data_IF_189539309166
#
_entry.id   IF_189539309166
#
_cell.length_a   1.000
_cell.length_b   1.000
_cell.length_c   1.000
_cell.angle_alpha   90.00
_cell.angle_beta   90.00
_cell.angle_gamma   90.00
#
_symmetry.space_group_name_H-M   'P 1'
#
loop_
_entity.id
_entity.type
_entity.pdbx_description
1 polymer ?
#
# COMPACT_ATOMS: atom_id res chain seq x y z
N UNK A 1 -7.63 1.78 -19.46
CA UNK A 1 -6.51 1.33 -18.35
C UNK A 1 -7.52 -0.20 -18.22
N UNK A 2 -6.74 -1.43 -18.32
CA UNK A 2 -7.59 -2.60 -17.90
C UNK A 2 -7.53 -3.20 -16.83
N UNK A 3 -7.59 -4.07 -15.97
CA UNK A 3 -6.95 -4.63 -14.52
C UNK A 3 -6.37 -6.19 -15.17
N UNK A 4 -6.17 -6.31 -14.60
CA UNK A 4 -4.90 -7.01 -14.26
C UNK A 4 -5.30 -8.76 -13.49
N UNK A 5 -5.24 -9.63 -13.86
CA UNK A 5 -5.64 -11.28 -13.49
C UNK A 5 -4.70 -12.30 -13.98
N UNK A 6 -5.08 -13.21 -13.07
CA UNK A 6 -3.96 -14.24 -13.74
C UNK A 6 -5.17 -15.75 -13.66
N UNK A 7 -5.25 -16.32 -14.86
CA UNK A 7 -6.35 -17.03 -15.39
C UNK A 7 -7.56 -16.67 -14.94
N UNK A 8 -8.00 -15.52 -15.53
CA UNK A 8 -9.59 -15.32 -14.98
C UNK A 8 -9.28 -15.02 -13.66
N UNK A 9 -8.86 -15.02 -12.57
CA UNK A 9 -8.85 -15.17 -10.96
C UNK A 9 -8.23 -13.87 -10.39
N UNK A 10 -8.50 -13.30 -9.89
CA UNK A 10 -7.59 -12.49 -8.30
C UNK A 10 -7.22 -11.16 -9.79
N UNK A 11 -8.38 -10.92 -10.22
CA UNK A 11 -8.46 -9.62 -10.78
C UNK A 11 -8.14 -8.18 -10.13
N UNK A 12 -7.78 -7.29 -10.24
CA UNK A 12 -7.26 -6.07 -9.78
C UNK A 12 -6.47 -4.73 -10.33
N UNK A 13 -7.07 -3.79 -10.33
CA UNK A 13 -6.41 -2.31 -10.66
C UNK A 13 -5.93 -1.38 -9.22
N UNK A 14 -5.13 -0.54 -9.84
CA UNK A 14 -5.38 0.43 -8.77
C UNK A 14 -3.55 -0.26 -7.65
N UNK A 15 -2.88 -0.94 -8.39
CA UNK A 15 -1.23 -0.73 -8.00
C UNK A 15 -0.50 -0.48 -8.51
N UNK A 16 1.22 -0.76 -7.89
CA UNK A 16 2.40 -0.57 -8.64
C UNK A 16 3.09 -1.67 -8.79
N UNK A 17 3.41 -1.86 -9.64
CA UNK A 17 4.17 -3.08 -9.76
C UNK A 17 4.33 -3.00 -11.55
N UNK A 18 6.22 -2.75 -12.00
CA UNK A 18 7.26 -2.92 -10.74
C UNK A 18 7.48 -1.36 -10.35
N UNK A 19 7.81 -2.20 -9.23
CA UNK A 19 8.66 -0.92 -8.44
C UNK A 19 10.60 -1.36 -8.57
N UNK A 20 11.25 -0.10 -8.69
CA UNK A 20 12.34 -0.40 -8.92
C UNK A 20 13.44 -0.14 -8.11
N UNK A 21 14.57 -0.75 -7.67
CA UNK A 21 16.31 -0.41 -7.20
C UNK A 21 16.35 0.59 -8.04
N UNK A 22 17.17 1.59 -7.51
CA UNK A 22 18.37 2.63 -8.27
C UNK A 22 19.30 1.66 -9.59
N UNK A 23 19.33 0.51 -9.48
CA UNK A 23 20.16 -0.12 -10.76
C UNK A 23 19.18 -0.68 -11.08
N UNK A 24 17.52 -0.58 -11.27
CA UNK A 24 16.40 -0.95 -11.97
C UNK A 24 16.14 -2.70 -11.90
N UNK A 25 16.30 -2.93 -10.73
CA UNK A 25 15.81 -4.47 -10.41
C UNK A 25 14.58 -4.12 -9.96
N UNK A 26 13.99 -5.44 -9.91
CA UNK A 26 12.43 -4.93 -9.57
C UNK A 26 12.70 -5.42 -8.35
N UNK A 27 11.82 -4.18 -7.55
CA UNK A 27 12.02 -4.55 -5.92
C UNK A 27 10.72 -5.24 -5.23
N UNK A 28 9.32 -5.32 -6.42
CA UNK A 28 8.34 -5.96 -5.92
C UNK A 28 7.95 -6.69 -7.03
N UNK A 29 6.77 -7.80 -6.14
CA UNK A 29 6.18 -8.87 -7.26
C UNK A 29 4.75 -9.09 -7.46
N UNK A 30 4.13 -9.10 -8.35
CA UNK A 30 3.23 -9.04 -9.25
C UNK A 30 2.41 -10.29 -9.32
N UNK A 31 1.87 -11.34 -8.37
CA UNK A 31 1.11 -12.37 -8.81
C UNK A 31 2.07 -13.19 -8.31
N UNK A 32 2.86 -13.32 -7.34
CA UNK A 32 3.64 -14.52 -6.86
C UNK A 32 2.99 -15.63 -6.48
N UNK A 33 3.84 -16.98 -6.95
CA UNK A 33 3.24 -18.23 -6.71
C UNK A 33 2.44 -18.86 -5.41
N UNK A 34 3.30 -18.21 -4.21
CA UNK A 34 2.78 -18.23 -2.70
C UNK A 34 1.75 -17.30 -2.65
N UNK A 35 1.14 -16.84 -3.24
CA UNK A 35 -0.26 -15.48 -2.86
C UNK A 35 -0.41 -14.83 -4.43
N UNK A 36 -1.39 -15.79 -5.03
CA UNK A 36 -1.36 -15.49 -6.53
C UNK A 36 -2.50 -13.94 -6.12
N UNK A 37 -3.26 -13.65 -5.69
CA UNK A 37 -3.90 -12.14 -5.47
C UNK A 37 -3.21 -10.85 -5.03
N UNK A 38 -1.97 -11.50 -4.65
CA UNK A 38 -0.87 -9.89 -3.83
C UNK A 38 0.06 -9.21 -5.14
N UNK A 39 -0.23 -7.85 -4.94
CA UNK A 39 -0.21 -6.78 -6.44
C UNK A 39 0.96 -6.25 -5.96
N UNK A 40 2.22 -6.01 -6.11
CA UNK A 40 3.36 -4.87 -5.94
C UNK A 40 2.61 -4.03 -4.67
N UNK A 41 3.13 -2.77 -5.23
CA UNK A 41 2.34 -1.49 -4.02
C UNK A 41 1.06 -1.73 -4.25
N UNK A 42 -0.13 -1.89 -3.13
CA UNK A 42 -1.56 -2.05 -3.44
C UNK A 42 -2.11 -1.40 -1.89
N UNK A 43 -3.26 -1.29 -1.98
CA UNK A 43 -4.25 -1.33 -0.72
C UNK A 43 -5.28 -2.18 -1.01
N UNK A 44 -6.09 -2.75 0.54
CA UNK A 44 -6.82 -3.52 0.26
C UNK A 44 -7.14 -4.48 1.49
N UNK A 45 -8.80 -4.70 2.11
CA UNK A 45 -8.67 -5.52 3.09
C UNK A 45 -10.09 -6.69 2.88
N UNK A 46 -9.55 -7.76 3.66
CA UNK A 46 -10.55 -8.94 3.97
C UNK A 46 -12.00 -8.57 4.16
N UNK A 47 -12.53 -7.34 4.94
CA UNK A 47 -14.33 -6.98 5.36
C UNK A 47 -14.25 -5.65 4.48
N UNK A 48 -15.09 -6.02 3.45
CA UNK A 48 -16.42 -5.06 3.15
C UNK A 48 -17.25 -5.63 3.03
N UNK A 49 -18.14 -4.53 4.13
CA UNK A 49 -19.61 -5.56 5.18
C UNK A 49 -20.68 -4.05 4.53
N UNK A 50 -21.83 -4.47 4.14
CA UNK A 50 -22.79 -3.46 3.85
C UNK A 50 -23.51 -3.80 4.58
N UNK A 51 -24.65 -3.40 5.57
CA UNK A 51 -25.88 -3.42 6.06
C UNK A 51 -25.30 -5.02 7.09
N UNK A 52 -23.92 -5.00 7.78
CA UNK A 52 -22.93 -5.66 8.44
C UNK A 52 -22.86 -7.07 7.92
N UNK A 53 -23.59 -7.48 6.72
CA UNK A 53 -23.43 -8.70 5.56
C UNK A 53 -21.38 -8.36 5.09
N UNK A 54 -20.84 -9.26 5.24
CA UNK A 54 -19.63 -9.51 4.41
C UNK A 54 -20.05 -9.60 2.82
N UNK A 55 -19.76 -8.49 1.95
CA UNK A 55 -20.08 -8.73 0.28
C UNK A 55 -18.99 -9.02 -0.81
N UNK A 56 -18.10 -8.69 -0.31
CA UNK A 56 -16.90 -8.54 -0.55
C UNK A 56 -15.24 -8.69 0.17
N UNK A 57 -14.31 -9.75 -0.28
CA UNK A 57 -13.18 -9.07 0.18
C UNK A 57 -11.82 -8.69 -0.65
N UNK A 58 -11.58 -7.78 -0.47
CA UNK A 58 -10.75 -6.77 -1.38
C UNK A 58 -9.21 -7.14 -1.15
N UNK A 59 -8.93 -8.37 -0.37
CA UNK A 59 -7.60 -8.75 -0.39
C UNK A 59 -7.37 -10.33 -1.00
N UNK A 60 -8.33 -10.93 -1.14
CA UNK A 60 -8.12 -11.96 -1.79
C UNK A 60 -8.51 -12.20 -3.06
N UNK A 61 -9.48 -10.76 -3.61
CA UNK A 61 -9.81 -10.28 -4.65
C UNK A 61 -11.59 -11.19 -4.81
N UNK A 62 -11.73 -11.70 -3.58
CA UNK A 62 -13.50 -11.93 -3.87
C UNK A 62 -14.78 -11.42 -3.96
N UNK A 63 -15.67 -11.47 -4.66
CA UNK A 63 -16.94 -10.89 -5.12
C UNK A 63 -17.06 -9.34 -5.33
N UNK A 64 -15.59 -9.06 -5.89
CA UNK A 64 -14.86 -7.34 -5.87
C UNK A 64 -14.31 -7.79 -7.20
N UNK A 65 -14.78 -6.61 -7.83
CA UNK A 65 -14.09 -5.81 -9.56
C UNK A 65 -13.64 -4.21 -8.93
N UNK A 66 -12.69 -3.86 -10.32
CA UNK A 66 -12.23 -2.70 -9.73
C UNK A 66 -12.42 -2.40 -11.18
N UNK A 67 -12.82 -0.93 -11.68
CA UNK A 67 -13.22 -0.14 -12.79
C UNK A 67 -12.41 0.96 -12.85
N UNK A 68 -11.47 1.39 -13.17
CA UNK A 68 -10.87 2.00 -13.84
C UNK A 68 -11.44 3.31 -14.78
N UNK A 69 -12.19 4.43 -14.38
CA UNK A 69 -13.20 4.80 -14.65
C UNK A 69 -11.90 6.39 -15.60
N UNK A 70 -10.83 7.05 -15.02
CA UNK A 70 -9.74 8.11 -15.50
C UNK A 70 -8.95 7.91 -14.59
N UNK A 71 -7.48 8.03 -15.95
CA UNK A 71 -6.33 8.41 -15.45
C UNK A 71 -6.00 10.02 -16.55
N UNK A 72 -4.86 10.49 -15.34
CA UNK A 72 -4.72 11.54 -15.67
C UNK A 72 -2.99 11.49 -15.31
N UNK A 73 -1.95 12.20 -16.47
CA UNK A 73 -0.58 12.16 -15.63
C UNK A 73 -0.53 13.59 -15.99
N UNK A 74 0.29 14.49 -14.72
CA UNK A 74 0.71 15.67 -14.79
C UNK A 74 2.25 15.46 -14.57
N UNK A 75 2.90 16.46 -15.42
CA UNK A 75 4.68 16.46 -15.20
C UNK A 75 4.54 17.76 -14.92
N UNK A 76 5.45 18.20 -13.85
CA UNK A 76 6.91 19.25 -13.94
C UNK A 76 7.91 19.06 -13.59
N UNK A 77 8.90 20.21 -13.83
CA UNK A 77 10.05 20.39 -13.38
C UNK A 77 10.49 19.32 -12.08
N UNK A 78 9.85 19.08 -10.90
CA UNK A 78 10.10 18.66 -9.38
C UNK A 78 9.31 17.28 -9.76
N UNK A 79 8.01 16.93 -10.09
CA UNK A 79 7.52 15.67 -9.81
C UNK A 79 6.72 15.20 -11.06
N UNK A 80 6.37 14.31 -11.18
CA UNK A 80 5.06 13.36 -12.20
C UNK A 80 4.47 13.18 -11.04
N UNK A 81 2.58 13.78 -11.37
CA UNK A 81 1.54 13.42 -10.62
C UNK A 81 0.80 12.65 -11.69
N UNK A 82 0.36 11.08 -10.90
CA UNK A 82 -0.63 10.74 -11.71
C UNK A 82 -2.05 10.98 -10.66
N UNK A 83 -3.06 10.60 -11.10
CA UNK A 83 -4.32 10.91 -10.59
C UNK A 83 -5.26 10.22 -11.40
N UNK A 84 -5.46 8.95 -10.67
CA UNK A 84 -7.01 8.27 -11.03
C UNK A 84 -8.39 8.31 -10.43
N UNK A 85 -9.24 8.21 -10.76
CA UNK A 85 -10.83 7.92 -10.38
C UNK A 85 -11.21 6.53 -11.04
N UNK A 86 -11.17 5.54 -9.68
CA UNK A 86 -12.15 4.24 -9.71
C UNK A 86 -13.00 3.76 -9.18
N UNK A 87 -13.70 2.77 -9.80
CA UNK A 87 -14.57 2.28 -9.04
C UNK A 87 -14.80 0.90 -8.65
N UNK A 88 -15.00 0.58 -6.83
CA UNK A 88 -15.07 -0.48 -6.24
C UNK A 88 -16.63 -1.26 -6.81
N UNK A 89 -16.71 -2.16 -7.34
CA UNK A 89 -18.02 -3.31 -7.78
C UNK A 89 -17.88 -4.61 -7.08
N UNK A 90 -19.01 -4.95 -6.38
CA UNK A 90 -19.28 -6.37 -5.77
C UNK A 90 -21.06 -6.52 -6.82
N UNK A 91 -20.64 -7.85 -6.81
CA UNK A 91 -22.20 -8.84 -7.29
C UNK A 91 -23.26 -8.32 -5.82
N UNK A 92 -23.94 -7.63 -5.85
CA UNK A 92 -25.27 -7.44 -4.73
C UNK A 92 -25.97 -8.59 -4.71
N UNK A 93 -27.24 -8.09 -4.33
CA UNK A 93 -28.89 -8.43 -5.08
C UNK A 93 -28.68 -8.60 -6.24
N UNK A 94 -29.09 -9.92 -6.98
CA UNK A 94 -29.68 -10.00 -8.20
C UNK A 94 -28.43 -10.37 -9.36
N UNK A 95 -26.91 -10.37 -8.51
CA UNK A 95 -25.54 -10.72 -9.03
C UNK A 95 -25.21 -9.89 -10.08
N UNK A 96 -25.71 -8.96 -10.07
CA UNK A 96 -25.34 -7.60 -10.80
C UNK A 96 -24.16 -6.61 -9.92
N UNK A 97 -22.88 -6.75 -10.99
CA UNK A 97 -21.66 -5.60 -10.31
C UNK A 97 -22.49 -4.41 -9.83
N UNK A 98 -22.54 -3.52 -8.72
CA UNK A 98 -22.88 -2.83 -8.53
C UNK A 98 -21.99 -2.09 -7.56
N UNK A 99 -21.47 -0.37 -7.93
CA UNK A 99 -20.55 0.43 -7.45
C UNK A 99 -20.49 0.69 -5.68
N UNK A 100 -19.80 -0.14 -4.77
CA UNK A 100 -19.83 0.16 -3.60
C UNK A 100 -19.11 1.35 -3.20
N UNK A 101 -17.85 1.74 -3.86
CA UNK A 101 -16.74 2.71 -3.44
C UNK A 101 -16.55 3.34 -4.88
N UNK A 102 -16.28 4.41 -4.59
CA UNK A 102 -15.49 5.51 -5.43
C UNK A 102 -14.37 5.93 -4.95
N UNK A 103 -13.19 5.32 -5.32
CA UNK A 103 -11.96 5.72 -4.87
C UNK A 103 -11.53 7.12 -5.98
N UNK A 104 -10.44 7.86 -5.30
CA UNK A 104 -9.45 8.85 -6.02
C UNK A 104 -8.28 8.83 -5.46
N UNK A 105 -7.44 8.16 -6.66
CA UNK A 105 -6.07 8.20 -5.92
C UNK A 105 -5.32 9.43 -6.28
N UNK A 106 -4.03 10.19 -5.25
CA UNK A 106 -2.83 10.68 -6.37
C UNK A 106 -1.38 9.94 -5.84
N UNK A 107 -1.19 9.80 -6.89
CA UNK A 107 0.77 8.85 -7.20
C UNK A 107 1.66 10.07 -7.28
N UNK A 108 2.40 10.66 -6.61
CA UNK A 108 3.18 11.96 -6.81
C UNK A 108 4.60 11.22 -6.70
N UNK A 109 5.01 11.25 -8.06
CA UNK A 109 6.96 10.62 -7.97
C UNK A 109 7.34 12.04 -8.04
N UNK A 110 8.37 12.17 -6.56
CA UNK A 110 9.20 13.26 -7.42
C UNK A 110 10.54 13.16 -7.72
N UNK A 111 11.25 14.39 -7.85
CA UNK A 111 12.58 13.72 -8.88
C UNK A 111 13.26 12.98 -8.26
N UNK A 112 14.35 12.37 -8.77
CA UNK A 112 15.28 11.41 -8.22
C UNK A 112 16.09 12.40 -7.74
N UNK A 113 17.23 11.46 -6.64
CA UNK A 113 18.04 12.02 -5.98
C UNK A 113 19.15 11.71 -6.45
N UNK A 114 20.71 11.39 -6.50
CA UNK A 114 21.99 10.40 -6.28
C UNK A 114 21.23 8.91 -4.96
N UNK A 115 20.69 9.71 -4.01
CA UNK A 115 20.38 8.82 -2.91
C UNK A 115 18.71 8.22 -2.19
N UNK A 116 17.99 9.13 -2.70
CA UNK A 116 17.03 8.58 -3.04
C UNK A 116 15.93 8.63 -3.30
N UNK A 117 14.38 7.94 -3.91
CA UNK A 117 13.59 8.25 -4.61
C UNK A 117 12.06 7.98 -4.10
N UNK A 118 11.78 8.71 -3.96
CA UNK A 118 10.34 9.75 -3.13
C UNK A 118 8.97 9.69 -4.29
N UNK A 119 8.24 8.74 -3.45
CA UNK A 119 6.51 8.36 -3.89
C UNK A 119 6.13 8.40 -2.75
N UNK A 120 4.62 9.74 -3.06
CA UNK A 120 3.48 9.92 -2.21
C UNK A 120 2.22 9.46 -2.54
N UNK A 121 1.35 8.59 -2.06
CA UNK A 121 0.17 8.06 -2.26
C UNK A 121 -1.18 8.64 -1.50
N UNK A 122 -1.63 9.38 -1.75
CA UNK A 122 -2.69 10.70 -1.00
C UNK A 122 -4.02 9.59 -2.02
N UNK A 123 -5.12 8.23 -0.99
CA UNK A 123 -6.17 7.70 -1.58
C UNK A 123 -6.89 8.14 -0.50
N UNK A 124 -8.40 8.31 -1.67
CA UNK A 124 -9.41 8.47 -0.92
C UNK A 124 -11.01 7.68 -0.79
N UNK A 125 -11.40 7.52 -0.46
CA UNK A 125 -12.12 6.57 -0.83
C UNK A 125 -14.10 6.50 0.27
N UNK A 126 -14.63 6.99 -1.12
CA UNK A 126 -16.40 7.56 -0.46
C UNK A 126 -16.95 6.40 -0.90
N UNK A 127 -18.03 6.20 0.05
CA UNK A 127 -18.54 4.67 0.25
C UNK A 127 -20.09 5.77 -0.90
N UNK A 128 -20.53 4.29 -2.33
CA UNK A 128 -21.84 4.93 -2.64
C UNK A 128 -23.07 3.93 -2.39
N UNK A 129 -22.97 3.59 -0.85
CA UNK A 129 -24.05 2.74 -0.26
C UNK A 129 -24.12 3.22 0.67
N UNK A 130 -25.17 3.70 1.78
CA UNK A 130 -25.12 3.61 3.46
C UNK A 130 -24.47 2.48 4.16
N UNK A 131 -24.13 2.39 5.22
CA UNK A 131 -23.80 1.60 6.22
C UNK A 131 -23.19 0.75 6.04
N UNK A 132 -21.57 0.96 4.77
CA UNK A 132 -20.50 -0.33 4.66
C UNK A 132 -19.80 0.33 5.22
N UNK A 133 -18.50 -0.59 5.92
CA UNK A 133 -17.67 -0.81 6.51
C UNK A 133 -16.44 -1.48 5.81
N UNK A 134 -15.70 -0.83 5.92
CA UNK A 134 -13.98 -1.59 5.64
C UNK A 134 -13.71 -2.29 6.98
N UNK A 135 -12.96 -3.47 7.10
CA UNK A 135 -11.72 -4.01 8.06
C UNK A 135 -10.76 -4.41 7.38
N UNK A 136 -9.94 -4.81 7.89
CA UNK A 136 -8.61 -5.88 8.07
C UNK A 136 -8.71 -7.03 8.58
N UNK A 137 -7.58 -7.72 8.20
CA UNK A 137 -7.06 -8.91 9.05
C UNK A 137 -5.74 -8.19 9.82
N UNK A 138 -5.34 -7.32 9.90
CA UNK A 138 -4.39 -6.55 10.49
C UNK A 138 -3.77 -6.26 9.27
N UNK A 139 -4.39 -6.03 8.47
CA UNK A 139 -3.78 -5.38 6.38
C UNK A 139 -4.42 -3.91 6.47
N UNK A 140 -4.02 -3.15 5.43
CA UNK A 140 -4.23 -1.90 4.78
C UNK A 140 -3.10 -1.83 3.45
N UNK A 141 -2.53 -0.64 3.43
CA UNK A 141 -1.63 -0.29 2.69
C UNK A 141 -0.49 -1.52 2.73
N UNK A 142 0.31 -1.95 1.63
CA UNK A 142 0.35 -3.00 1.20
C UNK A 142 1.75 -2.83 0.47
N UNK A 143 2.70 -3.65 1.18
CA UNK A 143 4.21 -3.80 0.15
C UNK A 143 4.77 -5.20 -0.19
N UNK A 144 4.42 -5.96 -1.30
CA UNK A 144 4.82 -6.85 -1.64
C UNK A 144 6.36 -7.14 -2.65
N UNK A 145 7.59 -6.84 -1.50
CA UNK A 145 8.84 -6.60 -1.71
C UNK A 145 9.36 -8.07 -1.86
N UNK A 146 10.35 -8.07 -3.05
CA UNK A 146 11.03 -9.30 -3.42
C UNK A 146 12.15 -9.37 -1.94
N UNK A 147 11.44 -10.14 -0.97
CA UNK A 147 12.38 -9.85 0.74
C UNK A 147 13.96 -10.81 0.00
N UNK A 148 15.06 -10.01 0.41
CA UNK A 148 16.64 -10.58 0.58
C UNK A 148 16.29 -11.52 1.99
N UNK A 149 17.02 -11.96 1.81
CA UNK A 149 17.62 -13.45 2.96
C UNK A 149 18.25 -12.98 4.54
N UNK A 150 18.62 -11.26 4.05
CA UNK A 150 18.97 -10.62 4.86
C UNK A 150 18.51 -9.32 5.62
N UNK A 151 16.66 -9.56 5.11
CA UNK A 151 16.35 -8.25 5.45
C UNK A 151 15.93 -7.72 6.61
N UNK A 152 16.31 -6.71 7.17
CA UNK A 152 16.00 -6.25 8.25
C UNK A 152 14.67 -4.76 8.27
N UNK A 153 14.25 -4.86 9.59
CA UNK A 153 13.28 -3.94 9.96
C UNK A 153 13.49 -2.93 10.80
N UNK A 154 13.36 -1.49 10.46
CA UNK A 154 14.56 -0.36 11.25
C UNK A 154 12.99 0.67 11.30
N UNK A 155 12.52 1.18 12.62
CA UNK A 155 11.93 1.84 13.29
C UNK A 155 12.79 3.14 14.12
N UNK A 156 12.50 4.23 13.41
CA UNK A 156 13.12 5.38 15.01
C UNK A 156 14.53 5.03 15.33
N UNK A 157 15.42 4.20 14.76
CA UNK A 157 16.56 3.67 15.22
C UNK A 157 16.54 2.26 15.93
N UNK A 158 15.38 1.53 16.29
CA UNK A 158 15.15 0.59 17.17
C UNK A 158 14.60 -0.72 15.93
N UNK A 159 15.44 -1.48 15.83
CA UNK A 159 15.27 -3.05 14.99
C UNK A 159 13.93 -3.76 15.62
N UNK A 160 12.96 -3.82 15.18
CA UNK A 160 11.88 -4.84 14.99
C UNK A 160 11.93 -5.94 14.71
N UNK A 161 11.73 -7.13 15.56
CA UNK A 161 11.37 -8.06 15.01
C UNK A 161 9.60 -8.77 14.66
N UNK A 162 9.74 -8.67 13.54
CA UNK A 162 8.68 -9.73 13.15
C UNK A 162 7.67 -10.74 13.75
N UNK A 163 6.56 -10.36 14.05
CA UNK A 163 5.72 -11.84 15.12
C UNK A 163 4.24 -12.28 13.76
N UNK A 164 3.56 -13.16 14.69
CA UNK A 164 2.90 -13.70 13.59
C UNK A 164 2.05 -12.65 13.85
N UNK A 165 1.33 -11.86 14.50
CA UNK A 165 0.79 -10.91 14.36
C UNK A 165 1.32 -9.53 14.20
N UNK A 166 0.40 -8.52 14.37
CA UNK A 166 0.98 -7.12 14.11
C UNK A 166 1.77 -6.40 15.47
N UNK A 167 2.76 -5.95 15.10
CA UNK A 167 3.72 -5.52 15.94
C UNK A 167 4.11 -4.33 15.68
N UNK A 168 3.89 -3.67 17.29
CA UNK A 168 3.83 -2.15 17.54
C UNK A 168 5.11 -1.38 17.52
N UNK A 169 5.33 -0.31 16.67
CA UNK A 169 6.33 0.53 16.18
C UNK A 169 6.38 2.17 16.07
N UNK A 170 7.16 2.76 15.34
CA UNK A 170 7.24 3.87 14.72
C UNK A 170 6.27 4.23 13.78
N UNK A 171 5.78 6.04 13.92
CA UNK A 171 4.93 6.26 12.07
C UNK A 171 5.74 5.83 11.18
N UNK A 172 6.45 5.42 10.52
CA UNK A 172 7.35 4.52 9.29
C UNK A 172 7.91 3.26 10.02
N UNK A 173 8.20 2.75 8.71
CA UNK A 173 8.80 1.52 9.20
C UNK A 173 9.96 1.26 7.94
N UNK A 174 11.42 1.02 8.29
CA UNK A 174 12.51 0.88 6.71
C UNK A 174 12.43 -0.81 6.58
N UNK A 175 12.32 -1.24 6.09
CA UNK A 175 12.99 -2.43 5.15
C UNK A 175 14.27 -2.53 4.23
N UNK A 176 15.45 -2.57 4.81
CA UNK A 176 17.21 -2.66 4.41
C UNK A 176 17.56 -4.19 4.38
N UNK A 177 17.93 -4.51 3.21
CA UNK A 177 18.42 -5.28 2.58
C UNK A 177 18.77 -5.43 1.79
N UNK A 178 19.97 -6.33 0.60
CA UNK A 178 20.44 -6.83 0.16
C UNK A 178 19.42 -7.15 -1.86
N UNK A 179 18.34 -5.99 -1.59
CA UNK A 179 17.65 -6.30 -2.94
C UNK A 179 18.28 -6.32 -4.29
N UNK A 180 19.19 -5.28 -4.43
CA UNK A 180 20.00 -5.84 -6.17
C UNK A 180 20.85 -6.84 -5.56
N UNK A 181 21.15 -7.80 -4.74
CA UNK A 181 21.79 -8.91 -4.58
C UNK A 181 22.96 -8.78 -3.60
N UNK A 182 23.72 -9.60 -2.97
CA UNK A 182 24.50 -9.82 -2.30
C UNK A 182 25.65 -8.96 -2.91
N UNK A 183 26.58 -8.96 -3.97
CA UNK A 183 27.38 -8.22 -4.14
C UNK A 183 27.06 -6.81 -4.59
N UNK A 184 25.88 -6.24 -4.21
CA UNK A 184 25.69 -4.48 -4.00
C UNK A 184 25.79 -4.18 -2.74
N UNK A 185 25.57 -2.90 -2.58
CA UNK A 185 25.29 -2.05 -1.54
C UNK A 185 24.05 -2.44 -0.98
N UNK A 186 23.46 -2.54 0.06
CA UNK A 186 22.23 -2.42 0.46
C UNK A 186 21.44 -1.46 0.40
N UNK A 187 20.24 -1.37 0.10
CA UNK A 187 19.38 -0.31 -0.40
C UNK A 187 18.18 -0.59 1.15
N UNK A 188 18.06 0.80 1.85
CA UNK A 188 16.35 1.05 2.29
C UNK A 188 15.00 1.05 1.43
N UNK A 189 14.22 0.85 1.89
CA UNK A 189 12.29 0.98 2.04
C UNK A 189 11.93 1.22 2.29
N UNK A 190 11.54 2.76 3.05
CA UNK A 190 11.38 3.27 3.82
C UNK A 190 10.02 3.57 3.71
N UNK A 191 8.50 3.28 4.67
CA UNK A 191 7.09 3.65 4.79
C UNK A 191 6.58 4.18 5.96
N UNK A 192 6.36 5.88 5.27
CA UNK A 192 5.54 6.74 6.55
C UNK A 192 3.87 6.63 6.39
N UNK A 193 3.18 6.18 7.53
CA UNK A 193 2.22 6.31 7.97
C UNK A 193 2.09 7.84 7.80
N UNK A 194 0.84 8.93 7.07
CA UNK A 194 0.97 9.85 7.40
C UNK A 194 -0.03 10.39 9.17
N UNK A 195 -0.08 11.24 9.92
CA UNK A 195 -0.33 11.25 11.43
C UNK A 195 -1.80 11.62 11.02
N UNK A 196 -2.51 12.26 10.21
CA UNK A 196 -3.34 12.37 9.28
C UNK A 196 -4.33 11.17 9.56
N UNK A 197 -3.49 9.55 9.31
CA UNK A 197 -4.61 8.73 8.67
C UNK A 197 -5.13 8.38 10.60
N UNK A 198 -6.88 7.92 10.40
CA UNK A 198 -7.67 7.74 11.21
C UNK A 198 -7.32 6.43 12.44
N UNK A 199 -6.21 5.91 11.82
CA UNK A 199 -5.76 4.20 12.57
C UNK A 199 -5.97 3.19 12.68
N UNK A 200 -5.33 2.04 13.36
CA UNK A 200 -4.20 2.08 13.76
C UNK A 200 -3.22 2.79 14.32
N UNK A 201 -2.48 3.70 14.54
CA UNK A 201 -0.93 4.42 14.31
C UNK A 201 0.03 3.19 14.70
N UNK A 202 0.90 3.21 13.74
CA UNK A 202 2.33 2.63 14.36
C UNK A 202 2.47 0.99 14.39
N UNK A 203 0.98 0.34 13.67
CA UNK A 203 0.63 -1.33 13.98
C UNK A 203 1.30 -1.66 12.41
N UNK A 204 2.12 -2.47 12.59
CA UNK A 204 2.68 -3.34 11.13
C UNK A 204 2.62 -4.99 11.28
N UNK A 205 2.00 -5.17 10.14
CA UNK A 205 2.20 -6.63 9.74
C UNK A 205 3.63 -6.91 8.79
N UNK A 206 5.04 -7.73 9.65
CA UNK A 206 5.79 -7.87 9.11
C UNK A 206 6.43 -9.18 8.56
N UNK A 207 6.87 -9.63 7.29
CA UNK A 207 7.33 -11.06 7.08
C UNK A 207 8.36 -11.33 6.78
N UNK A 208 9.52 -12.15 7.22
CA UNK A 208 10.92 -12.48 7.11
C UNK A 208 11.06 -13.10 5.74
N UNK A 209 9.95 -13.34 5.34
CA UNK A 209 10.05 -14.21 3.48
C UNK A 209 8.64 -14.31 2.98
N UNK A 210 8.41 -14.16 1.93
CA UNK A 210 6.68 -14.45 1.18
C UNK A 210 5.90 -13.37 1.74
N UNK A 211 4.57 -13.48 1.05
CA UNK A 211 3.72 -12.83 1.78
C UNK A 211 3.72 -11.41 1.54
N UNK A 212 3.24 -10.25 2.93
CA UNK A 212 3.27 -9.06 2.66
C UNK A 212 3.97 -8.32 3.67
N UNK A 213 4.67 -7.05 3.68
CA UNK A 213 4.43 -5.95 4.39
C UNK A 213 3.23 -4.74 4.46
N UNK A 214 2.83 -4.67 5.45
CA UNK A 214 1.44 -4.01 5.36
C UNK A 214 1.53 -2.87 6.75
N UNK A 215 0.95 -1.77 6.51
CA UNK A 215 0.60 -0.65 7.07
C UNK A 215 -0.87 -1.28 7.69
N UNK A 216 -0.86 -1.28 8.99
CA UNK A 216 -2.64 -1.56 9.58
C UNK A 216 -2.80 -0.66 9.81
N UNK A 217 -4.66 -0.57 8.38
CA UNK A 217 -5.71 0.34 9.25
C UNK A 217 -7.09 -0.56 8.30
N UNK A 218 -8.10 -0.48 8.95
CA UNK A 218 -8.32 -0.25 10.53
C UNK A 218 -7.95 -0.85 11.46
N UNK A 219 -7.69 -2.05 10.86
CA UNK A 219 -7.21 -3.92 11.84
C UNK A 219 -8.30 -3.96 11.93
N UNK A 220 -8.79 -5.05 12.99
CA UNK A 220 -9.47 -6.26 12.38
C UNK A 220 -11.26 -5.84 12.88
N UNK A 221 -11.23 -4.75 13.78
CA UNK A 221 -12.73 -4.37 13.60
C UNK A 221 -13.26 -2.95 12.46
N UNK A 222 -14.35 -3.94 11.62
CA UNK A 222 -14.48 -3.18 10.59
C UNK A 222 -14.39 -1.46 11.13
N UNK A 223 -14.46 -0.49 9.91
CA UNK A 223 -14.86 0.68 10.80
C UNK A 223 -16.14 1.15 9.60
N UNK A 224 -16.82 2.44 9.87
CA UNK A 224 -17.82 2.93 8.57
C UNK A 224 -17.00 3.88 7.85
N UNK A 225 -16.87 3.67 6.21
CA UNK A 225 -16.97 4.02 5.14
C UNK A 225 -17.54 5.12 4.65
N UNK A 226 -17.22 6.52 5.40
CA UNK A 226 -18.18 7.73 4.88
C UNK A 226 -18.73 8.05 3.33
N UNK A 227 -19.78 8.59 3.44
CA UNK A 227 -19.97 9.26 1.66
C UNK A 227 -18.92 10.43 1.84
N UNK A 228 -19.20 11.33 2.98
CA UNK A 228 -17.68 12.43 2.92
C UNK A 228 -16.41 12.30 2.67
N UNK A 229 -16.24 10.80 2.57
CA UNK A 229 -14.60 10.37 2.26
C UNK A 229 -13.80 10.09 3.28
N UNK A 230 -13.27 8.74 3.28
CA UNK A 230 -11.82 8.51 4.13
C UNK A 230 -10.83 8.60 3.27
N UNK A 231 -9.36 9.41 4.02
CA UNK A 231 -8.69 9.93 3.45
C UNK A 231 -7.06 9.21 3.39
N UNK A 232 -6.00 8.26 3.17
CA UNK A 232 -4.98 7.59 3.57
C UNK A 232 -3.79 7.94 2.72
N UNK A 233 -3.37 8.39 3.69
CA UNK A 233 -1.94 9.17 2.85
C UNK A 233 -0.30 8.65 3.53
N UNK A 234 -0.07 8.01 2.31
CA UNK A 234 1.43 7.41 2.76
C UNK A 234 2.54 7.93 1.94
N UNK A 235 3.83 8.10 2.26
CA UNK A 235 5.13 8.04 1.48
C UNK A 235 5.64 7.03 1.36
N UNK A 236 6.55 6.45 0.07
CA UNK A 236 7.35 5.70 0.38
C UNK A 236 8.65 6.52 -0.16
N UNK A 237 9.77 5.68 0.42
CA UNK A 237 11.30 6.38 0.20
C UNK A 237 12.07 4.97 -0.55
N UNK A 238 12.58 4.71 -1.36
CA UNK A 238 13.86 3.99 -1.31
C UNK A 238 15.05 4.91 -1.60
N UNK A 239 15.75 4.52 -0.82
CA UNK A 239 17.35 5.21 -0.64
C UNK A 239 18.61 4.12 -0.50
N UNK A 240 19.57 5.08 -0.32
CA UNK A 240 20.95 3.87 -0.45
C UNK A 240 20.83 3.83 0.70
N UNK A 241 22.15 3.18 1.76
CA UNK A 241 22.25 2.11 2.62
C UNK A 241 23.20 3.71 3.72
N UNK A 242 23.27 4.89 2.77
CA UNK A 242 23.91 5.88 3.85
C UNK A 242 22.85 6.65 4.62
N UNK A 243 21.97 6.52 4.30
CA UNK A 243 20.59 7.55 5.02
C UNK A 243 20.31 6.27 6.15
N UNK A 244 20.66 7.24 7.41
CA UNK A 244 20.36 6.90 8.85
C UNK A 244 19.30 7.44 9.10
N UNK A 245 18.84 6.71 10.08
CA UNK A 245 17.29 6.84 11.17
C UNK A 245 17.01 8.01 10.81
N UNK A 246 17.65 9.49 11.34
CA UNK A 246 17.50 10.55 11.77
C UNK A 246 17.27 11.35 10.89
N UNK A 247 17.51 10.78 9.70
CA UNK A 247 17.48 11.15 8.14
C UNK A 247 16.11 11.30 7.90
N UNK A 248 15.82 9.90 7.92
CA UNK A 248 14.09 9.25 7.30
C UNK A 248 13.57 10.30 9.09
N UNK A 249 14.05 10.44 10.15
CA UNK A 249 13.23 10.45 10.89
C UNK A 249 12.71 12.35 10.25
N UNK A 250 14.07 13.28 9.79
CA UNK A 250 13.52 14.57 9.08
C UNK A 250 12.45 14.34 7.78
N UNK A 251 13.04 13.08 6.66
CA UNK A 251 12.17 13.78 5.89
C UNK A 251 10.42 13.10 6.15
N UNK A 252 10.10 12.30 7.31
CA UNK A 252 9.09 12.10 7.97
C UNK A 252 8.72 13.15 8.31
N UNK A 253 9.25 13.94 9.36
CA UNK A 253 8.47 15.62 9.89
C UNK A 253 8.16 16.43 8.65
N UNK A 254 8.64 16.33 7.54
CA UNK A 254 9.01 17.42 6.24
C UNK A 254 7.49 16.75 5.90
N UNK A 255 6.97 15.34 5.63
CA UNK A 255 6.69 15.15 4.98
C UNK A 255 4.73 15.13 5.84
N UNK A 256 4.73 15.13 7.21
CA UNK A 256 3.50 15.60 7.90
C UNK A 256 3.17 16.79 8.01
N UNK A 257 4.06 18.04 7.81
CA UNK A 257 3.67 19.25 7.58
C UNK A 257 3.24 19.43 6.08
N UNK A 258 3.66 18.99 4.74
CA UNK A 258 3.10 18.93 3.54
C UNK A 258 1.41 18.32 3.54
#
# INVERSE_FOLDING_TARGET
>A
MRPKSVDGKYERAGFIHPLHTFNENNLTEDMPEDHPYHRGIFWAWHQIRWNNKQIADGWTSENISWEPVKAEVHKNKKNVTLRSEMLWKSALEHNMPTPIVREYTTIKVYKSTSRSRIIDFDIQLFALKDNLRIGGSDDGFCLRLKLPEDISFVSRDTEVSPLETAVHAGPWMDFVGSFDGKDFSKIGVAVFSNASNPGPSGQWILRKKGSMQNIVYPGRSPVNLPKTGLRLRYRLVIHDSKIKSSELENLYRDYIRD
#
